data_IF_237091462653
#
_entry.id   IF_237091462653
#
_cell.length_a   1.000
_cell.length_b   1.000
_cell.length_c   1.000
_cell.angle_alpha   90.00
_cell.angle_beta   90.00
_cell.angle_gamma   90.00
#
_symmetry.space_group_name_H-M   'P 1'
#
loop_
_entity.id
_entity.type
_entity.pdbx_description
1 polymer ?
#
# COMPACT_ATOMS: atom_id res chain seq x y z
N UNK A 1 12.30 -7.84 9.04
CA UNK A 1 12.24 -6.55 9.18
C UNK A 1 11.87 -5.90 8.02
N UNK A 2 10.48 -5.64 7.16
CA UNK A 2 10.77 -4.75 6.12
C UNK A 2 8.76 -4.37 5.63
N UNK A 3 8.07 -4.88 6.28
CA UNK A 3 6.57 -5.08 5.22
C UNK A 3 6.17 -4.05 6.26
N UNK A 4 6.55 -3.73 7.54
CA UNK A 4 5.46 -2.59 7.82
C UNK A 4 5.83 -1.09 8.01
N UNK A 5 7.10 -0.70 7.47
CA UNK A 5 7.24 0.36 7.41
C UNK A 5 6.93 0.66 5.46
N UNK A 6 6.85 -0.22 4.85
CA UNK A 6 6.51 0.52 3.87
C UNK A 6 4.97 0.57 3.18
N UNK A 7 4.41 -0.32 4.86
CA UNK A 7 2.94 -0.47 4.40
C UNK A 7 2.34 1.30 5.35
N UNK A 8 2.85 1.49 6.01
CA UNK A 8 2.86 3.06 6.75
C UNK A 8 3.25 4.01 5.72
N UNK A 9 3.91 3.94 4.61
CA UNK A 9 4.53 4.65 3.89
C UNK A 9 3.58 4.72 2.76
N UNK A 10 3.14 3.61 2.45
CA UNK A 10 1.90 3.08 1.43
C UNK A 10 0.54 4.15 2.13
N UNK A 11 0.15 3.78 3.44
CA UNK A 11 -1.11 4.47 3.84
C UNK A 11 -0.76 5.86 3.77
N UNK A 12 0.45 6.60 4.34
CA UNK A 12 0.71 8.24 4.40
C UNK A 12 0.45 8.52 3.00
N UNK A 13 0.65 8.11 2.11
CA UNK A 13 1.17 8.87 0.92
C UNK A 13 -0.68 8.59 0.34
N UNK A 14 -1.12 7.57 0.57
CA UNK A 14 -2.81 7.66 0.21
C UNK A 14 -3.27 8.73 1.23
N UNK A 15 -3.34 8.65 2.15
CA UNK A 15 -3.85 10.09 3.15
C UNK A 15 -2.81 11.69 2.90
N UNK A 16 -1.77 11.50 2.07
CA UNK A 16 -1.71 12.54 1.49
C UNK A 16 -2.22 13.18 -0.01
N UNK A 17 -3.31 11.92 -0.67
CA UNK A 17 -4.21 11.77 -2.01
C UNK A 17 -3.35 11.42 -2.74
N UNK A 18 -2.40 10.68 -2.87
CA UNK A 18 -1.63 9.85 -3.85
C UNK A 18 -2.05 9.26 -4.33
N UNK A 19 -2.29 8.91 -5.89
CA UNK A 19 -2.78 7.59 -6.47
C UNK A 19 -1.80 6.16 -6.43
N UNK A 20 -2.58 4.92 -7.03
CA UNK A 20 -1.92 3.85 -6.87
C UNK A 20 -0.51 3.71 -7.56
N UNK A 21 -0.54 4.38 -8.88
CA UNK A 21 0.49 4.75 -9.83
C UNK A 21 1.40 5.86 -9.40
N UNK A 22 1.33 6.84 -8.63
CA UNK A 22 2.25 7.41 -7.63
C UNK A 22 2.96 6.87 -6.67
N UNK A 23 2.12 5.88 -5.74
CA UNK A 23 2.43 5.26 -4.64
C UNK A 23 3.40 4.08 -5.33
N UNK A 24 2.98 3.65 -6.22
CA UNK A 24 4.04 2.53 -7.11
C UNK A 24 5.18 3.25 -7.63
N UNK A 25 5.07 4.40 -7.86
CA UNK A 25 6.52 4.75 -8.54
C UNK A 25 7.50 5.50 -7.40
N UNK A 26 6.50 5.90 -5.87
CA UNK A 26 7.38 6.37 -4.95
C UNK A 26 8.49 5.26 -4.39
N UNK A 27 7.58 4.13 -4.17
CA UNK A 27 7.98 2.64 -3.60
C UNK A 27 8.54 1.62 -4.83
N UNK A 28 9.26 2.04 -5.91
CA UNK A 28 9.37 1.27 -7.28
C UNK A 28 10.57 0.37 -6.47
N UNK A 29 10.67 -0.88 -6.86
CA UNK A 29 11.54 -2.24 -6.48
C UNK A 29 11.19 -2.64 -5.12
N UNK A 30 10.74 -1.41 -4.02
CA UNK A 30 10.32 -2.21 -2.60
C UNK A 30 8.86 -3.31 -2.67
N UNK A 31 7.85 -3.44 -3.46
CA UNK A 31 7.07 -3.69 -3.70
C UNK A 31 6.18 -3.90 -4.95
N UNK A 32 5.60 -4.65 -4.89
CA UNK A 32 5.15 -4.86 -7.09
C UNK A 32 3.63 -4.01 -6.62
N UNK A 33 3.75 -3.71 -7.75
CA UNK A 33 2.47 -2.99 -8.41
C UNK A 33 1.15 -3.87 -8.08
N UNK A 34 0.86 -4.77 -8.07
CA UNK A 34 -0.34 -5.45 -7.46
C UNK A 34 -0.84 -5.40 -6.11
N UNK A 35 0.66 -5.42 -5.52
CA UNK A 35 0.59 -5.39 -3.40
C UNK A 35 -0.23 -4.03 -3.29
N UNK A 36 0.62 -2.49 -4.01
CA UNK A 36 0.26 -1.54 -3.58
C UNK A 36 -1.47 -1.79 -3.83
N UNK A 37 -1.97 -1.93 -4.98
CA UNK A 37 -3.43 -2.02 -5.50
C UNK A 37 -4.02 -2.75 -5.00
N UNK A 38 -3.80 -3.98 -3.88
CA UNK A 38 -4.30 -4.86 -3.23
C UNK A 38 -4.47 -3.64 -2.26
N UNK A 39 -3.85 -3.27 -0.99
CA UNK A 39 -3.58 -2.42 0.28
C UNK A 39 -4.63 -0.99 -0.57
N UNK A 40 -4.55 -0.62 -1.66
CA UNK A 40 -5.12 0.21 -1.73
C UNK A 40 -6.45 0.08 -1.69
N UNK A 41 -6.96 -0.64 -1.91
CA UNK A 41 -8.43 -1.37 -2.26
C UNK A 41 -8.72 -1.67 -0.87
N UNK A 42 -8.09 -2.36 0.23
CA UNK A 42 -8.52 -2.59 1.77
C UNK A 42 -8.47 -1.47 2.15
N UNK A 43 -7.43 -0.46 1.90
CA UNK A 43 -7.77 1.10 2.36
C UNK A 43 -8.96 1.72 2.34
N UNK A 44 -9.16 1.30 0.80
CA UNK A 44 -10.71 2.14 0.40
C UNK A 44 -12.07 1.45 0.80
N UNK A 45 -11.40 -0.27 1.52
CA UNK A 45 -13.02 -0.83 2.24
C UNK A 45 -13.11 -0.72 3.46
N UNK A 46 -11.87 -0.84 3.94
CA UNK A 46 -12.06 -0.82 5.52
C UNK A 46 -10.98 0.42 6.15
N UNK A 47 -10.35 1.50 5.88
CA UNK A 47 -10.01 2.84 6.43
C UNK A 47 -8.43 1.86 6.47
N UNK A 48 -8.09 0.41 6.59
CA UNK A 48 -6.97 -0.08 7.28
C UNK A 48 -6.00 -1.23 6.20
N UNK A 49 -5.02 -1.21 5.92
CA UNK A 49 -4.18 -2.21 4.82
C UNK A 49 -4.76 -3.34 6.06
N UNK A 50 -5.53 -3.99 6.00
CA UNK A 50 -5.81 -5.66 5.76
C UNK A 50 -5.00 -6.23 4.88
N UNK A 51 -3.77 -7.29 5.55
CA UNK A 51 -3.25 -8.27 4.89
C UNK A 51 -4.20 -9.94 5.85
N UNK A 52 -5.07 -9.96 4.54
CA UNK A 52 -5.37 -11.55 4.89
C UNK A 52 -3.86 -12.04 4.77
N UNK A 53 -3.67 -12.91 5.60
CA UNK A 53 -2.58 -13.59 5.81
C UNK A 53 -2.90 -14.36 4.22
N UNK A 54 -1.53 -15.31 4.11
CA UNK A 54 -1.73 -16.19 3.02
C UNK A 54 -3.19 -17.41 2.94
N UNK A 55 -3.66 -17.89 2.44
CA UNK A 55 -4.28 -19.21 2.51
C UNK A 55 -3.25 -20.57 2.02
#
# INVERSE_FOLDING_TARGET
MKSKEIQELVLRLYKDGCGGNEIHKSLRGLISKRTIFYWLKSIKATGTIQLQGPP
#
